data_IF_717610607338
#
_entry.id   IF_717610607338
#
_cell.length_a   1.000
_cell.length_b   1.000
_cell.length_c   1.000
_cell.angle_alpha   90.00
_cell.angle_beta   90.00
_cell.angle_gamma   90.00
#
_symmetry.space_group_name_H-M   'P 1'
#
loop_
_entity.id
_entity.type
_entity.pdbx_description
1 polymer ?
#
# COMPACT_ATOMS: atom_id res chain seq x y z
N UNK A 1 -34.38 6.67 9.80
CA UNK A 1 -33.21 7.52 8.75
C UNK A 1 -31.96 6.04 8.01
N UNK A 2 -31.27 6.21 6.97
CA UNK A 2 -30.63 5.10 6.68
C UNK A 2 -28.92 5.78 7.10
N UNK A 3 -28.84 6.91 7.51
CA UNK A 3 -27.33 8.18 7.61
C UNK A 3 -26.68 6.92 8.66
N UNK A 4 -27.14 6.36 9.91
CA UNK A 4 -26.62 5.58 11.09
C UNK A 4 -26.00 3.96 10.33
N UNK A 5 -26.65 3.35 9.43
CA UNK A 5 -26.17 2.15 8.73
C UNK A 5 -25.03 2.46 7.85
N UNK A 6 -25.25 3.76 6.77
CA UNK A 6 -23.85 4.10 5.78
C UNK A 6 -22.55 4.81 6.63
N UNK A 7 -22.94 5.24 7.48
CA UNK A 7 -21.98 5.75 8.39
C UNK A 7 -21.04 4.50 9.31
N UNK A 8 -21.59 3.78 9.85
CA UNK A 8 -21.10 2.68 10.19
C UNK A 8 -20.30 1.55 9.29
N UNK A 9 -21.22 1.75 7.90
CA UNK A 9 -20.06 1.20 6.76
C UNK A 9 -19.14 1.66 6.00
N UNK A 10 -18.95 3.19 6.09
CA UNK A 10 -18.09 3.87 6.12
C UNK A 10 -16.81 3.79 6.71
N UNK A 11 -17.15 3.93 7.89
CA UNK A 11 -15.96 3.74 9.70
C UNK A 11 -15.44 2.02 9.18
N UNK A 12 -16.44 1.08 9.16
CA UNK A 12 -15.48 0.29 8.47
C UNK A 12 -14.30 -0.08 7.94
N UNK A 13 -14.75 0.58 6.56
CA UNK A 13 -13.94 0.01 4.99
C UNK A 13 -12.74 1.57 5.92
N UNK A 14 -12.99 2.72 6.67
CA UNK A 14 -11.59 3.43 7.00
C UNK A 14 -11.20 2.52 8.32
N UNK A 15 -11.51 1.98 8.97
CA UNK A 15 -10.55 1.35 9.69
C UNK A 15 -9.91 0.13 9.22
N UNK A 16 -10.37 -0.72 8.25
CA UNK A 16 -9.98 -1.60 7.30
C UNK A 16 -8.72 -1.10 6.80
N UNK A 17 -8.93 0.45 6.08
CA UNK A 17 -7.80 0.87 5.37
C UNK A 17 -6.66 0.82 5.92
N UNK A 18 -6.96 1.72 7.11
CA UNK A 18 -5.80 1.98 8.50
C UNK A 18 -5.09 0.69 8.96
N UNK A 19 -5.52 -0.13 8.98
CA UNK A 19 -5.18 -1.35 9.21
C UNK A 19 -4.31 -1.82 8.48
N UNK A 20 -4.83 -1.77 7.21
CA UNK A 20 -3.81 -2.60 5.92
C UNK A 20 -2.52 -1.34 5.50
N UNK A 21 -2.27 -0.28 6.26
CA UNK A 21 -1.53 0.90 5.78
C UNK A 21 -0.45 0.30 6.94
N UNK A 22 -1.22 0.71 8.44
CA UNK A 22 -0.12 -0.10 9.25
C UNK A 22 0.77 -1.39 8.78
N UNK A 23 0.12 -2.83 8.11
CA UNK A 23 0.82 -3.68 7.69
C UNK A 23 1.23 -3.06 7.09
N UNK A 24 1.40 -2.45 5.95
CA UNK A 24 2.13 -2.26 4.92
C UNK A 24 3.92 -1.32 5.48
N UNK A 25 3.53 -0.91 6.77
CA UNK A 25 4.73 0.19 7.00
C UNK A 25 4.95 -0.70 8.09
N UNK A 26 4.86 -2.48 7.86
CA UNK A 26 5.93 -3.05 9.07
C UNK A 26 5.28 -2.98 10.66
N UNK A 27 4.39 -2.28 10.68
CA UNK A 27 3.38 -2.40 12.21
C UNK A 27 2.23 -3.03 12.52
N UNK A 28 1.81 -3.70 13.15
CA UNK A 28 0.85 -4.48 13.96
C UNK A 28 0.68 -5.87 12.99
N UNK A 29 2.28 -6.51 12.91
CA UNK A 29 2.16 -7.79 11.81
C UNK A 29 2.33 -8.63 12.83
N UNK A 30 2.08 -9.05 14.20
CA UNK A 30 1.73 -9.62 15.41
C UNK A 30 0.07 -10.41 15.25
N UNK A 31 -0.42 -9.96 14.14
CA UNK A 31 -1.92 -9.84 14.11
C UNK A 31 -1.73 -10.89 12.35
N UNK A 32 -1.31 -10.90 11.73
CA UNK A 32 -0.94 -11.68 10.45
C UNK A 32 -0.43 -12.86 10.80
N UNK A 33 -0.55 -14.54 9.91
CA UNK A 33 -0.37 -15.41 9.76
C UNK A 33 0.57 -15.27 8.63
N UNK A 34 2.06 -16.24 8.86
CA UNK A 34 2.89 -16.30 7.91
C UNK A 34 2.46 -16.26 6.55
N UNK A 35 1.49 -16.79 5.75
CA UNK A 35 0.86 -16.76 4.62
C UNK A 35 0.49 -15.41 4.18
N UNK A 36 0.29 -14.70 4.84
CA UNK A 36 -0.75 -13.33 5.12
C UNK A 36 1.26 -12.31 4.91
N UNK A 37 1.83 -12.34 6.09
CA UNK A 37 3.36 -11.90 6.21
C UNK A 37 4.04 -12.24 4.51
N UNK A 38 4.08 -13.44 3.97
CA UNK A 38 4.41 -13.67 2.82
C UNK A 38 4.24 -12.84 1.62
N UNK A 39 2.55 -12.47 1.69
CA UNK A 39 1.96 -11.92 0.92
C UNK A 39 2.14 -10.56 1.01
N UNK A 40 2.02 -10.18 2.14
CA UNK A 40 2.70 -8.38 2.41
C UNK A 40 4.15 -8.69 1.93
N UNK A 41 5.60 -9.61 2.42
CA UNK A 41 6.21 -8.83 1.64
C UNK A 41 6.66 -9.55 0.33
N UNK A 42 5.85 -9.99 -0.83
CA UNK A 42 5.62 -9.99 -2.12
C UNK A 42 4.93 -8.46 -2.48
N UNK A 43 4.08 -8.40 -1.98
CA UNK A 43 3.25 -6.86 -2.54
C UNK A 43 4.19 -5.97 -1.97
N UNK A 44 4.98 -5.09 -1.45
CA UNK A 44 5.93 -4.81 -0.83
C UNK A 44 7.46 -4.60 -1.88
N UNK A 45 7.89 -6.03 -2.24
CA UNK A 45 8.94 -6.22 -3.06
C UNK A 45 8.31 -5.28 -4.81
N UNK A 46 7.29 -6.45 -4.90
CA UNK A 46 6.84 -5.44 -6.42
C UNK A 46 7.00 -3.97 -6.43
N UNK A 47 6.26 -3.50 -5.52
CA UNK A 47 5.67 -2.29 -5.29
C UNK A 47 6.75 -1.22 -5.75
N UNK A 48 7.94 -1.63 -4.54
CA UNK A 48 9.25 -1.01 -4.32
C UNK A 48 10.14 -1.27 -5.90
N UNK A 49 9.61 -2.71 -6.57
CA UNK A 49 10.12 -2.15 -7.71
C UNK A 49 9.63 -1.87 -8.98
N UNK A 50 8.50 -1.46 -8.92
CA UNK A 50 8.02 -0.91 -9.79
C UNK A 50 8.04 0.81 -9.36
N UNK A 51 8.24 1.67 -8.09
CA UNK A 51 8.69 2.72 -7.99
C UNK A 51 9.78 2.84 -8.18
N UNK A 52 10.76 2.20 -8.21
CA UNK A 52 12.30 2.38 -8.33
C UNK A 52 12.50 2.48 -10.06
N UNK A 53 11.56 1.10 -10.86
CA UNK A 53 11.62 1.66 -12.03
C UNK A 53 11.28 3.12 -13.38
N UNK A 54 10.21 3.16 -12.51
CA UNK A 54 9.39 4.29 -12.93
C UNK A 54 10.44 5.61 -12.50
N UNK A 55 10.82 5.78 -11.71
CA UNK A 55 11.80 7.19 -10.82
C UNK A 55 13.31 6.28 -11.97
N UNK A 56 13.56 5.89 -12.42
CA UNK A 56 14.82 5.57 -13.27
C UNK A 56 14.50 5.91 -14.62
N UNK A 57 13.42 4.99 -14.78
CA UNK A 57 12.59 6.34 -16.40
C UNK A 57 12.59 7.42 -16.31
N UNK A 58 12.06 7.73 -15.53
CA UNK A 58 11.40 9.74 -15.30
C UNK A 58 12.92 10.42 -15.39
N UNK A 59 13.95 9.68 -14.79
CA UNK A 59 15.59 10.11 -14.53
C UNK A 59 15.98 10.69 -16.18
N UNK A 60 16.16 8.86 -16.53
CA UNK A 60 16.52 9.02 -18.56
C UNK A 60 15.96 9.88 -18.88
N UNK A 61 14.69 10.08 -18.74
CA UNK A 61 13.83 10.98 -19.64
C UNK A 61 14.29 12.58 -19.25
N UNK A 62 13.95 12.33 -18.15
CA UNK A 62 14.94 14.15 -18.32
C UNK A 62 16.36 14.24 -18.38
N UNK A 63 17.52 13.04 -18.41
CA UNK A 63 18.32 13.47 -18.67
C UNK A 63 18.79 13.56 -20.37
N UNK A 64 17.60 12.89 -21.09
CA UNK A 64 17.64 12.85 -22.56
C UNK A 64 17.08 14.23 -23.37
N UNK A 65 16.15 14.87 -22.12
CA UNK A 65 15.63 16.46 -23.03
C UNK A 65 17.33 17.32 -22.55
N UNK A 66 17.90 16.95 -21.95
CA UNK A 66 18.95 18.01 -21.13
C UNK A 66 20.40 17.80 -22.09
N UNK A 67 20.26 17.02 -23.02
CA UNK A 67 21.31 16.61 -24.13
C UNK A 67 20.74 17.44 -25.35
#
# INVERSE_FOLDING_TARGET
GNWCHEYRKLKAKVETIQKCQKHLMGEDLESLNLKELQQLEQQLESSLKHIRSRKNQLMAESISELQ
#
